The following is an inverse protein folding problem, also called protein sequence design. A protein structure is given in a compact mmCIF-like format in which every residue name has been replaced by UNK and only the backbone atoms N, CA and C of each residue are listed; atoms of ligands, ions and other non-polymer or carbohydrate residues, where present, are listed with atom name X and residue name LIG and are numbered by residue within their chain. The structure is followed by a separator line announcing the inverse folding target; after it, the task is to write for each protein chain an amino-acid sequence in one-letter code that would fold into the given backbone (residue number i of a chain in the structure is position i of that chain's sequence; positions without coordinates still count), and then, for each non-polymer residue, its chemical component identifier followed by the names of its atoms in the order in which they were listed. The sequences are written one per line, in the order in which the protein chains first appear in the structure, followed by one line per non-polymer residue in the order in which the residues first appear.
data_IF_388596858884
#
_entry.id   IF_388596858884
#
_cell.length_a   1.000
_cell.length_b   1.000
_cell.length_c   1.000
_cell.angle_alpha   90.00
_cell.angle_beta   90.00
_cell.angle_gamma   90.00
#
_symmetry.space_group_name_H-M   'P 1'
#
loop_
_entity.id
_entity.type
_entity.pdbx_description
1 polymer ?
#
# COMPACT_ATOMS: atom_id res chain seq x y z
N UNK A 1 0.42 14.54 17.14
CA UNK A 1 0.58 14.32 18.68
C UNK A 1 -1.05 14.33 19.16
N UNK A 2 -1.59 15.28 19.28
CA UNK A 2 -2.95 15.94 19.81
C UNK A 2 -4.25 14.92 19.38
N UNK A 3 -4.47 14.35 17.72
CA UNK A 3 -5.32 13.62 17.71
C UNK A 3 -4.97 12.22 17.60
N UNK A 4 -3.18 11.80 18.50
CA UNK A 4 -3.32 10.49 18.83
C UNK A 4 -3.38 9.93 20.12
N UNK A 5 -3.89 11.15 21.23
CA UNK A 5 -3.97 11.22 22.14
C UNK A 5 -5.69 11.05 22.46
N UNK A 6 -6.59 11.18 21.73
CA UNK A 6 -7.83 10.88 21.33
C UNK A 6 -8.40 9.32 21.95
N UNK A 7 -8.03 9.02 21.10
CA UNK A 7 -8.28 6.96 21.10
C UNK A 7 -8.12 7.13 22.64
N UNK A 8 -9.03 6.04 23.30
CA UNK A 8 -8.76 5.69 24.67
C UNK A 8 -7.45 4.35 24.49
N UNK A 9 -7.20 3.97 23.58
CA UNK A 9 -5.91 2.96 23.81
C UNK A 9 -5.64 3.03 22.31
N UNK A 10 -4.21 3.18 22.03
CA UNK A 10 -3.22 3.04 20.92
C UNK A 10 -2.60 1.86 20.79
N UNK A 11 -2.37 1.00 19.84
CA UNK A 11 -1.52 -0.04 19.85
C UNK A 11 -0.37 0.00 18.58
N UNK A 12 0.70 0.02 18.52
CA UNK A 12 1.48 -0.15 17.54
C UNK A 12 2.38 -1.35 17.14
N UNK A 13 2.04 -1.41 15.87
CA UNK A 13 3.13 -2.70 15.43
C UNK A 13 4.65 -2.10 15.04
N UNK A 14 5.42 -2.13 15.39
CA UNK A 14 7.05 -1.49 15.47
C UNK A 14 8.09 -1.85 15.14
N UNK A 15 8.88 -2.30 14.28
CA UNK A 15 10.00 -2.07 14.39
C UNK A 15 11.42 -1.36 15.31
N UNK A 16 10.80 -0.21 15.06
CA UNK A 16 11.64 0.99 15.90
C UNK A 16 11.08 2.11 16.89
N UNK A 17 11.85 2.74 18.27
CA UNK A 17 11.42 3.34 18.82
C UNK A 17 11.11 4.78 18.05
N UNK A 18 10.38 4.84 17.19
CA UNK A 18 9.71 5.86 16.69
C UNK A 18 9.27 6.87 18.17
N UNK A 19 9.07 8.50 16.87
CA UNK A 19 7.66 8.92 17.94
C UNK A 19 6.51 8.38 18.32
N UNK A 20 6.15 7.89 17.31
CA UNK A 20 4.62 6.97 16.83
C UNK A 20 4.38 5.96 17.96
N UNK A 21 5.74 5.00 18.25
CA UNK A 21 6.20 3.88 19.36
C UNK A 21 5.94 4.70 20.30
N UNK A 22 6.93 6.15 20.82
CA UNK A 22 6.65 6.47 22.14
C UNK A 22 5.87 7.33 23.02
N UNK A 23 4.11 7.28 21.43
CA UNK A 23 3.15 7.84 22.66
C UNK A 23 2.03 6.52 22.01
N UNK A 24 2.55 5.30 22.03
CA UNK A 24 1.33 4.58 21.91
C UNK A 24 1.31 3.80 23.64
N UNK A 25 0.24 3.21 23.78
CA UNK A 25 -0.38 2.60 24.95
C UNK A 25 0.48 1.10 25.35
N UNK A 26 0.32 0.48 23.96
CA UNK A 26 1.02 -0.60 24.00
C UNK A 26 1.63 -0.67 22.50
N UNK A 27 3.15 -1.65 22.51
CA UNK A 27 3.89 -1.36 21.29
C UNK A 27 4.28 -3.33 21.26
N UNK A 28 3.86 -3.49 20.55
CA UNK A 28 3.89 -5.04 19.77
C UNK A 28 5.28 -5.32 18.70
N UNK A 29 6.27 -5.36 19.19
CA UNK A 29 7.86 -5.81 18.70
C UNK A 29 7.75 -6.33 17.16
N UNK A 30 7.53 -5.74 15.75
CA UNK A 30 7.33 -6.55 14.59
C UNK A 30 8.50 -7.18 14.22
N UNK A 31 8.70 -7.75 13.14
CA UNK A 31 9.89 -8.42 12.55
C UNK A 31 9.80 -7.10 10.81
N UNK A 32 11.60 -7.04 10.95
CA UNK A 32 11.42 -5.96 9.99
C UNK A 32 11.55 -7.18 8.76
N UNK A 33 12.01 -6.40 7.49
CA UNK A 33 12.11 -7.42 5.96
C UNK A 33 13.19 -8.25 6.24
N UNK A 34 14.10 -8.08 7.14
CA UNK A 34 15.38 -9.05 6.77
C UNK A 34 14.53 -10.64 8.18
N UNK A 35 14.09 -10.06 8.86
CA UNK A 35 13.40 -11.53 9.94
C UNK A 35 12.48 -11.78 9.61
N UNK A 36 11.82 -11.33 8.23
CA UNK A 36 10.93 -12.71 7.59
C UNK A 36 10.73 -12.93 6.00
N UNK A 37 9.62 -14.10 5.66
CA UNK A 37 9.79 -14.05 4.33
C UNK A 37 8.29 -12.72 3.59
N UNK A 38 8.63 -12.91 2.51
CA UNK A 38 8.15 -12.29 2.20
C UNK A 38 7.74 -11.90 0.18
N UNK A 39 7.05 -11.62 -0.14
CA UNK A 39 7.61 -10.97 -1.72
C UNK A 39 7.17 -9.75 -1.80
N UNK A 40 8.18 -8.79 -2.83
CA UNK A 40 7.93 -7.41 -3.14
C UNK A 40 8.13 -7.67 -5.43
N UNK A 41 7.13 -6.40 -5.45
CA UNK A 41 7.79 -5.99 -6.90
C UNK A 41 8.18 -4.69 -7.08
N UNK A 42 9.33 -4.55 -7.65
CA UNK A 42 10.08 -3.37 -7.55
C UNK A 42 10.09 -2.76 -9.26
N UNK A 43 10.52 -1.29 -9.22
CA UNK A 43 10.68 -0.82 -10.30
C UNK A 43 9.40 0.45 -10.02
N UNK A 44 9.14 1.13 -8.92
CA UNK A 44 8.28 2.24 -8.66
C UNK A 44 7.34 1.97 -9.78
N UNK A 45 6.29 2.78 -9.80
CA UNK A 45 5.13 2.25 -11.19
C UNK A 45 4.87 1.15 -12.07
N UNK A 46 6.57 0.87 -12.54
CA UNK A 46 6.46 -0.14 -13.83
C UNK A 46 5.68 -1.31 -12.90
N UNK A 47 6.10 -1.80 -11.43
CA UNK A 47 6.27 -3.17 -11.16
C UNK A 47 6.78 -4.23 -12.13
N UNK A 48 8.41 -3.37 -12.59
CA UNK A 48 9.09 -4.46 -13.73
C UNK A 48 9.43 -6.13 -13.05
N UNK A 49 10.17 -5.63 -11.75
CA UNK A 49 10.15 -7.00 -11.26
C UNK A 49 9.84 -7.72 -10.24
N UNK A 50 9.63 -9.12 -10.17
CA UNK A 50 8.96 -9.86 -8.76
C UNK A 50 10.24 -10.13 -8.44
N UNK A 51 10.46 -9.92 -7.16
CA UNK A 51 11.95 -10.55 -6.15
C UNK A 51 11.01 -11.37 -4.97
N UNK A 52 11.55 -12.35 -4.39
CA UNK A 52 11.53 -13.06 -3.48
C UNK A 52 12.55 -12.16 -1.92
N UNK A 53 11.66 -12.43 -0.86
CA UNK A 53 12.37 -11.99 0.17
C UNK A 53 12.30 -12.51 1.24
N UNK A 54 13.75 -13.37 1.19
CA UNK A 54 13.88 -14.49 2.13
C UNK A 54 14.34 -14.09 3.52
N UNK A 55 14.09 -14.63 4.25
CA UNK A 55 14.35 -14.62 5.55
C UNK A 55 15.98 -14.40 5.42
N UNK A 56 16.67 -13.43 6.61
CA UNK A 56 18.10 -13.99 6.46
C UNK A 56 18.90 -13.62 7.84
N UNK A 57 17.80 -13.26 8.53
CA UNK A 57 17.90 -13.59 10.43
C UNK A 57 16.91 -14.34 10.74
N UNK A 58 17.06 -14.92 11.88
CA UNK A 58 15.60 -14.98 13.24
C UNK A 58 15.46 -14.04 13.23
N UNK A 59 13.62 -13.54 13.92
CA UNK A 59 13.79 -12.43 14.66
C UNK A 59 14.24 -12.29 15.83
N UNK A 60 14.58 -10.77 15.91
CA UNK A 60 15.79 -10.23 17.08
C UNK A 60 14.70 -10.25 18.22
N UNK A 61 14.76 -10.37 19.31
CA UNK A 61 14.16 -10.06 20.97
C UNK A 61 12.96 -11.02 20.49
N UNK A 62 11.90 -10.08 20.95
CA UNK A 62 10.61 -10.38 20.89
C UNK A 62 9.59 -9.93 19.51
N UNK A 63 10.45 -9.52 18.76
CA UNK A 63 9.67 -9.26 17.30
C UNK A 63 9.18 -10.28 17.10
N UNK A 64 8.25 -10.22 16.31
CA UNK A 64 7.29 -10.94 15.24
C UNK A 64 6.55 -10.65 14.78
N UNK A 65 6.04 -11.79 13.36
CA UNK A 65 5.74 -11.20 11.84
C UNK A 65 4.08 -10.61 12.55
N UNK A 66 4.08 -10.09 11.97
CA UNK A 66 2.45 -9.52 11.75
C UNK A 66 1.40 -10.53 11.78
N UNK A 67 1.35 -11.10 10.95
CA UNK A 67 0.55 -12.42 10.54
C UNK A 67 0.57 -13.43 11.49
N UNK A 68 1.96 -13.71 12.35
CA UNK A 68 1.36 -15.03 13.19
C UNK A 68 0.94 -13.67 14.62
N UNK A 69 1.32 -12.62 14.64
CA UNK A 69 0.25 -11.97 16.02
C UNK A 69 -1.14 -11.61 15.80
N UNK A 70 -1.59 -11.76 14.30
CA UNK A 70 -2.75 -11.14 14.18
C UNK A 70 -3.97 -12.79 14.17
N UNK A 71 -2.82 -13.97 13.78
CA UNK A 71 -3.87 -15.31 13.60
C UNK A 71 -4.05 -15.65 15.28
N UNK A 72 -3.05 -15.48 16.38
CA UNK A 72 -2.99 -15.61 17.41
C UNK A 72 -4.05 -14.57 18.37
N UNK A 73 -4.31 -13.39 17.68
CA UNK A 73 -5.39 -12.49 18.50
C UNK A 73 -6.34 -12.55 18.03
N UNK A 74 -6.75 -13.53 16.68
CA UNK A 74 -8.13 -13.57 16.22
C UNK A 74 -8.48 -15.35 17.10
N UNK A 75 -7.69 -16.08 17.10
CA UNK A 75 -7.83 -16.88 18.44
C UNK A 75 -8.23 -16.57 19.09
N UNK A 76 -7.63 -15.56 20.09
CA UNK A 76 -8.31 -15.18 21.16
C UNK A 76 -9.42 -14.27 21.28
N UNK A 77 -10.13 -13.57 20.49
CA UNK A 77 -10.90 -12.60 20.19
C UNK A 77 -12.30 -14.22 19.94
N UNK A 78 -12.15 -15.01 18.78
CA UNK A 78 -13.43 -16.57 19.15
C UNK A 78 -12.52 -17.04 18.45
N UNK A 79 -12.79 -18.78 19.25
CA UNK A 79 -12.81 -20.21 19.13
C UNK A 79 -12.64 -20.15 17.79
N UNK A 80 -11.51 -20.79 17.09
CA UNK A 80 -11.22 -21.22 15.49
C UNK A 80 -11.13 -19.67 14.97
N UNK A 81 -10.59 -18.73 15.37
CA UNK A 81 -10.24 -17.76 14.77
C UNK A 81 -8.91 -17.57 13.78
N UNK A 82 -7.88 -18.62 14.77
CA UNK A 82 -6.69 -18.45 13.90
C UNK A 82 -6.84 -19.39 12.74
N UNK A 83 -7.85 -20.66 12.54
CA UNK A 83 -8.32 -21.26 11.62
C UNK A 83 -8.33 -20.52 10.27
N UNK A 84 -9.74 -19.92 10.82
CA UNK A 84 -10.28 -18.51 9.90
C UNK A 84 -9.50 -17.21 9.17
N UNK A 85 -8.20 -17.13 10.25
CA UNK A 85 -8.00 -16.07 9.71
C UNK A 85 -6.62 -16.43 8.26
N UNK A 86 -5.56 -17.34 8.88
CA UNK A 86 -5.10 -18.28 8.21
C UNK A 86 -5.52 -19.17 7.30
N UNK A 87 -6.71 -19.71 7.02
CA UNK A 87 -7.65 -20.20 5.88
C UNK A 87 -6.42 -21.68 6.13
N UNK A 88 -6.40 -22.34 7.69
CA UNK A 88 -5.23 -23.18 7.44
C UNK A 88 -3.75 -23.13 6.55
N UNK A 89 -3.49 -21.57 6.65
CA UNK A 89 -2.32 -21.91 5.85
C UNK A 89 -1.22 -21.00 6.35
N UNK A 90 0.23 -21.50 6.21
CA UNK A 90 1.45 -20.84 6.91
C UNK A 90 1.49 -19.72 6.32
N UNK A 91 2.52 -18.50 6.49
CA UNK A 91 3.17 -17.86 5.94
C UNK A 91 3.51 -17.79 4.60
N UNK A 92 4.21 -19.34 4.17
CA UNK A 92 4.64 -19.57 2.75
C UNK A 92 3.61 -19.77 1.90
N UNK A 93 2.48 -20.56 2.56
CA UNK A 93 1.68 -20.96 1.73
C UNK A 93 0.86 -19.92 1.29
N UNK A 94 0.76 -18.92 1.91
CA UNK A 94 0.43 -17.45 1.45
C UNK A 94 0.75 -16.91 0.35
N UNK A 95 2.16 -16.67 0.42
CA UNK A 95 2.99 -16.32 -0.65
C UNK A 95 2.70 -16.76 -1.55
N UNK A 96 3.04 -18.03 -1.59
CA UNK A 96 2.98 -19.19 -2.92
C UNK A 96 1.22 -18.50 -3.33
N UNK A 97 0.31 -18.53 -2.62
CA UNK A 97 -0.83 -18.31 -3.07
C UNK A 97 -1.08 -16.82 -3.93
N UNK A 98 -0.35 -15.90 -3.34
CA UNK A 98 -0.35 -14.37 -3.89
C UNK A 98 0.61 -14.69 -5.34
N UNK A 99 1.90 -15.36 -5.23
CA UNK A 99 2.46 -15.32 -6.31
C UNK A 99 1.56 -15.95 -7.47
N UNK A 100 1.02 -17.32 -7.09
CA UNK A 100 -0.17 -17.72 -8.10
C UNK A 100 -1.15 -16.59 -8.53
N UNK A 101 -1.45 -16.23 -8.01
CA UNK A 101 -2.61 -14.80 -8.67
C UNK A 101 -1.80 -14.17 -9.51
N UNK A 102 -0.43 -13.81 -9.08
CA UNK A 102 0.19 -12.63 -9.40
C UNK A 102 0.11 -13.57 -11.11
N UNK A 103 0.69 -14.78 -11.03
CA UNK A 103 0.84 -15.27 -12.07
C UNK A 103 -0.07 -15.56 -13.23
N UNK A 104 -1.54 -15.65 -12.44
CA UNK A 104 -3.05 -15.62 -13.50
C UNK A 104 -3.56 -14.86 -14.00
N UNK A 105 -2.76 -13.06 -13.31
CA UNK A 105 -2.79 -11.88 -13.71
C UNK A 105 -1.81 -11.61 -14.99
N UNK A 106 -0.60 -11.84 -14.89
CA UNK A 106 0.13 -11.80 -15.56
C UNK A 106 0.04 -12.81 -17.13
N UNK A 107 -0.75 -13.99 -16.64
CA UNK A 107 -0.81 -15.04 -18.03
C UNK A 107 -1.89 -13.73 -19.11
N UNK A 108 -3.23 -13.22 -18.51
CA UNK A 108 -3.82 -12.38 -19.21
C UNK A 108 -2.94 -11.34 -20.49
N UNK A 109 -1.32 -10.97 -20.01
CA UNK A 109 -0.52 -9.98 -20.76
C UNK A 109 0.48 -11.11 -21.43
N UNK A 110 0.62 -12.44 -21.33
CA UNK A 110 1.50 -13.34 -21.76
C UNK A 110 2.73 -13.44 -21.27
N UNK A 111 2.57 -13.30 -19.98
CA UNK A 111 3.62 -13.13 -18.88
C UNK A 111 3.45 -14.58 -18.42
N UNK A 112 4.56 -15.64 -18.35
CA UNK A 112 4.46 -17.13 -17.79
C UNK A 112 5.70 -17.20 -16.73
N UNK A 113 4.73 -16.86 -15.34
CA UNK A 113 6.08 -17.71 -14.21
C UNK A 113 6.28 -19.04 -14.05
N UNK A 114 7.55 -19.34 -13.61
CA UNK A 114 7.78 -20.17 -13.07
C UNK A 114 6.94 -21.15 -12.02
N UNK A 115 7.20 -22.36 -11.42
CA UNK A 115 6.39 -22.89 -10.26
C UNK A 115 7.12 -21.81 -9.40
N UNK A 116 6.07 -21.68 -8.20
CA UNK A 116 6.23 -21.11 -7.16
C UNK A 116 7.85 -21.60 -6.46
N UNK A 117 8.00 -23.01 -5.97
CA UNK A 117 8.78 -23.68 -5.42
C UNK A 117 10.15 -23.48 -6.44
N UNK A 118 10.70 -23.36 -7.79
CA UNK A 118 11.37 -23.18 -8.20
C UNK A 118 11.81 -21.52 -8.45
N UNK A 119 10.75 -20.76 -8.35
CA UNK A 119 11.41 -19.04 -7.89
C UNK A 119 11.53 -18.89 -6.64
N UNK A 120 11.30 -19.65 -5.46
CA UNK A 120 11.53 -19.21 -4.40
C UNK A 120 13.14 -19.96 -4.22
N UNK A 121 13.30 -21.35 -4.36
CA UNK A 121 14.63 -22.29 -4.66
C UNK A 121 16.11 -21.41 -4.69
N UNK A 122 15.70 -20.52 -6.93
CA UNK A 122 16.58 -19.70 -7.37
C UNK A 122 16.79 -18.18 -6.35
N UNK A 123 16.46 -18.29 -5.84
CA UNK A 123 16.21 -16.74 -4.73
C UNK A 123 16.65 -15.53 -5.65
N UNK A 124 15.95 -15.71 -7.08
CA UNK A 124 16.62 -14.80 -8.12
C UNK A 124 15.14 -13.75 -8.43
N UNK A 125 15.47 -12.30 -8.80
CA UNK A 125 14.23 -11.83 -9.17
C UNK A 125 13.82 -12.46 -10.58
N UNK A 126 12.66 -12.24 -10.75
CA UNK A 126 11.74 -12.35 -12.21
C UNK A 126 11.65 -10.74 -12.87
N UNK A 127 12.34 -10.71 -13.80
CA UNK A 127 11.73 -9.18 -14.79
C UNK A 127 10.68 -9.45 -15.71
N UNK A 128 9.70 -8.42 -15.42
CA UNK A 128 8.28 -8.78 -16.41
C UNK A 128 8.47 -8.25 -17.58
N UNK A 129 8.32 -9.01 -18.38
CA UNK A 129 8.57 -8.48 -19.68
C UNK A 129 7.56 -7.12 -20.15
N UNK A 130 8.38 -6.28 -21.17
CA UNK A 130 7.88 -5.24 -21.21
C UNK A 130 6.57 -5.24 -21.93
N UNK A 131 5.74 -4.19 -21.74
CA UNK A 131 4.62 -4.60 -23.01
C UNK A 131 4.80 -3.42 -24.26
N UNK A 132 4.94 -4.05 -25.30
CA UNK A 132 5.33 -2.79 -26.81
C UNK A 132 4.10 -1.75 -26.86
N UNK A 133 3.38 -2.41 -26.28
CA UNK A 133 1.90 -1.96 -26.21
C UNK A 133 2.10 -0.21 -25.76
N UNK A 134 2.60 -0.42 -24.26
CA UNK A 134 2.39 0.58 -23.18
C UNK A 134 3.27 1.88 -24.01
N UNK A 135 4.36 1.33 -24.98
CA UNK A 135 4.71 2.80 -25.61
C UNK A 135 4.22 3.87 -26.62
N UNK A 136 2.77 3.06 -26.97
CA UNK A 136 1.90 3.76 -27.35
C UNK A 136 0.63 3.91 -26.96
N UNK A 137 0.17 3.34 -25.92
CA UNK A 137 -0.21 3.71 -24.75
C UNK A 137 -0.98 5.26 -24.82
N UNK A 138 -1.67 5.93 -24.57
CA UNK A 138 -2.31 7.54 -24.77
C UNK A 138 -3.48 7.24 -23.92
N UNK A 139 -3.29 7.24 -22.52
CA UNK A 139 -4.77 7.49 -21.54
C UNK A 139 -5.76 8.46 -21.73
N UNK A 140 -6.89 8.04 -21.85
CA UNK A 140 -8.29 8.28 -22.65
C UNK A 140 -8.51 8.58 -23.96
N UNK A 141 -7.23 7.57 -25.04
CA UNK A 141 -7.78 7.92 -26.30
C UNK A 141 -8.95 7.52 -26.90
N UNK A 142 -9.78 6.66 -26.20
CA UNK A 142 -10.85 6.16 -27.28
C UNK A 142 -11.72 7.37 -26.50
N UNK A 143 -11.83 7.58 -24.99
CA UNK A 143 -13.02 9.01 -24.86
C UNK A 143 -12.80 10.60 -25.38
N UNK A 144 -11.28 10.38 -26.01
CA UNK A 144 -11.26 11.19 -27.08
C UNK A 144 -11.44 11.50 -28.44
N UNK A 145 -11.93 10.39 -28.78
CA UNK A 145 -12.23 10.26 -30.09
C UNK A 145 -13.48 10.18 -29.91
N UNK A 146 -14.08 9.24 -29.37
CA UNK A 146 -15.83 9.49 -29.09
C UNK A 146 -16.36 9.62 -27.95
N UNK A 147 -16.30 10.24 -27.46
CA UNK A 147 -16.69 10.64 -25.43
C UNK A 147 -17.75 10.01 -25.71
N UNK A 148 -18.54 9.82 -26.70
CA UNK A 148 -20.50 9.18 -26.14
C UNK A 148 -20.18 7.39 -26.23
N UNK A 149 -19.49 6.73 -27.12
CA UNK A 149 -19.21 5.47 -27.30
C UNK A 149 -18.35 5.01 -25.84
N UNK A 150 -17.38 5.92 -25.32
CA UNK A 150 -16.14 5.75 -24.19
C UNK A 150 -16.19 6.43 -23.17
N UNK A 151 -17.54 6.66 -22.66
CA UNK A 151 -17.66 7.65 -21.03
C UNK A 151 -16.71 7.69 -20.48
N UNK A 152 -16.03 8.45 -19.84
CA UNK A 152 -15.54 8.53 -18.31
C UNK A 152 -16.05 7.93 -17.13
N UNK A 153 -15.67 7.39 -16.50
CA UNK A 153 -16.25 6.70 -15.49
C UNK A 153 -16.14 8.15 -14.00
N UNK A 154 -16.87 8.67 -14.43
CA UNK A 154 -17.04 10.39 -14.01
C UNK A 154 -18.88 10.13 -13.74
N UNK A 155 -19.48 10.71 -12.99
CA UNK A 155 -21.17 11.17 -12.65
C UNK A 155 -22.02 11.42 -14.11
N UNK A 156 -21.06 12.14 -14.74
CA UNK A 156 -21.12 12.86 -16.36
C UNK A 156 -20.94 11.79 -17.60
N UNK A 157 -19.91 10.88 -17.38
CA UNK A 157 -19.43 10.29 -18.41
C UNK A 157 -18.43 11.53 -18.91
N UNK A 158 -18.44 12.52 -18.63
CA UNK A 158 -17.43 13.58 -18.98
C UNK A 158 -16.46 13.48 -18.18
N UNK A 159 -15.52 14.88 -18.46
CA UNK A 159 -14.83 16.12 -18.10
C UNK A 159 -15.39 16.52 -16.84
N UNK A 160 -15.56 16.23 -15.44
CA UNK A 160 -16.03 17.23 -14.35
C UNK A 160 -15.16 18.39 -14.27
N UNK A 161 -15.47 19.28 -14.14
CA UNK A 161 -14.81 20.70 -13.34
C UNK A 161 -14.79 20.95 -12.66
N UNK A 162 -16.72 21.36 -12.38
CA UNK A 162 -16.78 20.90 -10.67
C UNK A 162 -17.54 19.70 -10.51
N UNK A 163 -17.16 18.66 -9.39
CA UNK A 163 -17.46 17.88 -8.49
C UNK A 163 -18.92 17.94 -7.58
N UNK A 164 -20.06 17.53 -8.05
CA UNK A 164 -21.05 17.83 -7.31
C UNK A 164 -21.36 16.73 -5.94
N UNK A 165 -20.44 15.56 -6.01
CA UNK A 165 -20.31 14.86 -5.46
C UNK A 165 -19.30 15.21 -4.11
N UNK A 166 -18.14 15.75 -4.23
CA UNK A 166 -17.27 17.01 -3.62
C UNK A 166 -17.52 18.17 -3.11
N UNK A 167 -18.67 18.49 -4.20
CA UNK A 167 -19.24 19.53 -2.99
C UNK A 167 -19.74 19.12 -2.06
N UNK A 168 -20.48 18.16 -2.31
CA UNK A 168 -21.71 17.59 -1.11
C UNK A 168 -21.47 17.40 -0.18
N UNK A 169 -19.92 17.19 -0.17
CA UNK A 169 -19.15 17.02 1.25
C UNK A 169 -19.51 18.22 2.65
N UNK A 170 -19.31 19.15 1.71
CA UNK A 170 -19.33 20.53 2.64
C UNK A 170 -18.41 21.17 3.44
N UNK A 171 -17.29 20.57 2.86
CA UNK A 171 -15.99 20.91 3.21
C UNK A 171 -15.47 22.28 3.13
N UNK A 172 -14.89 22.83 3.55
CA UNK A 172 -14.48 24.35 3.88
C UNK A 172 -13.05 24.64 2.85
N UNK A 173 -12.20 23.59 3.35
CA UNK A 173 -11.28 23.30 2.35
C UNK A 173 -10.84 22.16 1.42
N UNK A 174 -11.94 21.61 0.65
CA UNK A 174 -12.14 20.64 -0.26
C UNK A 174 -13.49 21.26 -1.14
N UNK A 175 -13.65 22.01 -1.72
CA UNK A 175 -14.60 22.55 -2.73
C UNK A 175 -14.96 21.34 -3.94
N UNK A 176 -15.74 21.92 -4.81
CA UNK A 176 -16.45 20.88 -5.94
C UNK A 176 -15.49 20.86 -7.07
N UNK A 177 -14.70 22.20 -7.06
CA UNK A 177 -13.71 22.20 -8.50
C UNK A 177 -12.14 22.74 -7.70
N UNK A 178 -11.40 22.55 -7.98
CA UNK A 178 -9.65 22.87 -7.91
C UNK A 178 -9.95 24.54 -7.79
N UNK A 179 -9.36 25.35 -6.78
CA UNK A 179 -9.05 26.30 -6.22
C UNK A 179 -8.05 26.88 -5.32
N UNK A 180 -7.38 27.97 -5.44
CA UNK A 180 -6.35 28.70 -4.31
C UNK A 180 -6.86 28.46 -3.43
N UNK A 181 -6.32 27.78 -2.46
CA UNK A 181 -6.34 27.76 -0.83
C UNK A 181 -5.27 27.93 0.00
N UNK A 182 -5.31 29.02 0.63
CA UNK A 182 -3.77 29.46 1.21
C UNK A 182 -4.03 28.90 2.49
N UNK A 183 -2.57 27.64 2.35
CA UNK A 183 -2.58 27.51 3.61
C UNK A 183 -2.17 28.03 5.00
N UNK A 184 -2.19 27.09 5.94
CA UNK A 184 -2.46 28.37 6.86
C UNK A 184 -0.57 28.79 7.60
N UNK A 185 0.08 27.81 6.82
CA UNK A 185 1.86 27.81 7.25
C UNK A 185 1.86 27.98 5.92
N UNK A 186 2.86 29.57 5.37
CA UNK A 186 3.34 29.14 3.95
C UNK A 186 4.29 30.55 4.19
N UNK A 187 5.55 30.82 3.20
CA UNK A 187 6.05 32.14 3.21
C UNK A 187 5.47 33.62 2.97
N UNK A 188 4.39 33.60 2.48
CA UNK A 188 3.26 34.20 1.95
C UNK A 188 3.27 35.26 3.61
N UNK A 189 2.94 34.15 4.48
CA UNK A 189 1.77 34.57 5.73
C UNK A 189 3.37 34.89 6.75
N UNK A 190 4.67 34.43 6.91
CA UNK A 190 5.75 34.67 7.24
C UNK A 190 6.12 36.21 7.73
N UNK A 191 6.13 36.14 9.51
CA UNK A 191 6.40 37.59 9.61
C UNK A 191 8.25 37.51 9.60
N UNK A 192 8.80 38.88 9.27
CA UNK A 192 10.26 39.05 9.20
C UNK A 192 11.03 38.26 11.00
N UNK A 193 11.79 37.12 10.38
CA UNK A 193 12.46 36.63 11.35
C UNK A 193 11.73 35.19 11.95
N UNK A 194 10.65 34.64 11.31
CA UNK A 194 10.12 33.33 11.32
C UNK A 194 10.45 32.75 10.10
N UNK A 195 10.88 31.22 10.73
CA UNK A 195 11.94 30.26 9.73
C UNK A 195 10.49 29.09 9.84
N UNK A 196 10.36 28.92 8.36
CA UNK A 196 9.64 27.88 7.88
C UNK A 196 10.15 26.56 7.73
N UNK A 197 10.04 25.47 8.29
CA UNK A 197 10.55 24.06 8.52
C UNK A 197 9.79 23.72 7.38
N UNK A 198 10.83 23.03 6.91
CA UNK A 198 10.58 22.07 5.76
C UNK A 198 11.02 20.32 6.23
N UNK A 199 10.50 19.79 5.78
CA UNK A 199 10.96 17.89 6.13
C UNK A 199 10.69 17.63 4.54
N UNK A 200 11.56 16.71 4.01
CA UNK A 200 11.89 15.73 3.14
C UNK A 200 11.00 14.65 3.65
N UNK A 201 10.06 14.21 2.80
CA UNK A 201 9.43 13.15 2.57
C UNK A 201 10.28 11.61 2.59
#
# INVERSE_FOLDING_TARGET
IRAWQKPELVVISECFWTAAAKHADIVLPATTSFERNDLTMTGDYSNQHLVPMKQVVPPQYEARNDFDVFAELSERWEKGGYERFTEGKSELAWLETFYNIAGQRGASQQVTLPPFTEFWQRNALIEMPENPASAQFIRFADFRRDPQAHPLKTDSGKIEIYSARIAGYGYADCTGHPMWLAPDEWFGNAEPGQLQLLSAH
#
